data_IF_554603547847
#
_entry.id   IF_554603547847
#
_cell.length_a   1.000
_cell.length_b   1.000
_cell.length_c   1.000
_cell.angle_alpha   90.00
_cell.angle_beta   90.00
_cell.angle_gamma   90.00
#
_symmetry.space_group_name_H-M   'P 1'
#
loop_
_entity.id
_entity.type
_entity.pdbx_description
1 polymer ?
#
# COMPACT_ATOMS: atom_id res chain seq x y z
N UNK A 1 49.27 -5.93 -0.32
CA UNK A 1 48.87 -5.03 -1.62
C UNK A 1 47.47 -4.43 -1.61
N UNK A 2 47.80 -3.23 -1.60
CA UNK A 2 46.59 -1.87 -1.95
C UNK A 2 45.89 -2.50 -3.07
N UNK A 3 44.81 -2.62 -2.69
CA UNK A 3 43.81 -2.86 -3.64
C UNK A 3 43.07 -0.81 -3.94
N UNK A 4 43.69 0.02 -4.60
CA UNK A 4 42.79 1.47 -4.73
C UNK A 4 41.77 1.14 -5.24
N UNK A 5 40.55 1.85 -4.84
CA UNK A 5 39.28 1.30 -4.93
C UNK A 5 39.04 2.88 -5.80
N UNK A 6 39.05 2.40 -7.52
CA UNK A 6 38.97 3.28 -8.42
C UNK A 6 37.54 3.96 -7.84
N UNK A 7 37.11 5.25 -8.22
CA UNK A 7 35.78 6.13 -8.68
C UNK A 7 35.58 6.08 -9.94
N UNK A 8 34.62 5.42 -10.66
CA UNK A 8 33.98 5.30 -11.88
C UNK A 8 32.64 6.77 -11.98
N UNK A 9 32.73 7.50 -13.38
CA UNK A 9 31.25 8.72 -12.84
C UNK A 9 30.95 8.13 -14.05
N UNK A 10 29.57 8.09 -14.56
CA UNK A 10 28.85 8.03 -15.90
C UNK A 10 28.35 9.69 -16.00
N UNK A 11 28.68 10.13 -17.18
CA UNK A 11 28.34 12.07 -18.18
C UNK A 11 27.41 11.18 -18.84
N UNK A 12 26.28 11.48 -18.91
CA UNK A 12 25.13 11.30 -19.74
C UNK A 12 25.78 11.95 -21.34
N UNK A 13 25.47 11.49 -22.47
CA UNK A 13 26.05 12.02 -23.94
C UNK A 13 25.11 13.38 -24.04
N UNK A 14 25.97 14.41 -24.58
CA UNK A 14 25.09 15.70 -24.69
C UNK A 14 24.41 15.65 -26.03
N UNK A 15 24.36 14.83 -26.78
CA UNK A 15 23.64 14.68 -28.42
C UNK A 15 22.86 13.30 -28.82
N UNK A 16 22.65 13.19 -29.26
CA UNK A 16 21.60 11.71 -29.73
C UNK A 16 22.33 10.61 -30.37
N UNK A 17 23.77 11.20 -30.83
CA UNK A 17 24.88 10.73 -31.91
C UNK A 17 26.17 10.01 -31.16
N UNK A 18 26.16 10.18 -30.05
CA UNK A 18 27.54 9.98 -29.42
C UNK A 18 28.03 8.55 -28.48
N UNK A 19 28.45 7.40 -28.92
CA UNK A 19 28.96 6.52 -28.24
C UNK A 19 29.38 6.95 -26.56
N UNK A 20 28.51 5.93 -25.74
CA UNK A 20 29.19 6.82 -24.44
C UNK A 20 30.38 5.66 -24.04
N UNK A 21 30.82 6.59 -22.70
CA UNK A 21 32.31 6.29 -23.19
C UNK A 21 32.76 6.28 -21.31
N UNK A 22 33.38 5.49 -21.30
CA UNK A 22 33.83 5.01 -19.26
C UNK A 22 35.06 5.88 -19.32
N UNK A 23 35.01 7.11 -18.28
CA UNK A 23 35.33 7.56 -17.82
C UNK A 23 36.43 6.85 -16.48
N UNK A 24 37.26 7.07 -16.30
CA UNK A 24 38.35 7.27 -15.43
C UNK A 24 39.15 8.46 -14.30
N UNK A 25 38.63 8.67 -13.53
CA UNK A 25 39.24 9.87 -12.43
C UNK A 25 40.40 9.73 -11.97
N UNK A 26 41.97 10.07 -12.56
CA UNK A 26 43.28 9.81 -11.85
C UNK A 26 43.69 11.36 -11.74
N UNK A 27 43.85 11.85 -10.66
CA UNK A 27 44.23 13.44 -10.22
C UNK A 27 43.66 14.33 -11.01
N UNK A 28 42.27 14.63 -10.58
CA UNK A 28 41.43 15.77 -11.18
C UNK A 28 41.67 15.22 -12.91
N UNK A 29 41.96 14.70 -13.31
CA UNK A 29 42.18 14.69 -14.93
C UNK A 29 40.88 13.87 -15.64
N UNK A 30 39.61 13.71 -16.14
CA UNK A 30 39.20 12.70 -17.01
C UNK A 30 40.06 11.94 -18.08
N UNK A 31 40.14 10.78 -18.23
CA UNK A 31 40.73 10.02 -19.38
C UNK A 31 39.59 8.92 -19.55
N UNK A 32 39.80 9.06 -20.86
CA UNK A 32 38.70 7.71 -21.81
C UNK A 32 39.87 6.63 -22.03
N UNK A 33 39.11 5.58 -21.07
CA UNK A 33 40.06 4.17 -21.42
C UNK A 33 39.26 3.22 -22.10
N UNK A 34 38.09 3.37 -22.77
CA UNK A 34 37.56 2.45 -23.83
C UNK A 34 36.27 3.08 -24.39
N UNK A 35 35.79 3.05 -25.64
CA UNK A 35 34.57 3.00 -26.04
C UNK A 35 34.01 1.37 -25.83
N UNK A 36 32.90 1.71 -24.74
CA UNK A 36 31.81 0.52 -24.27
C UNK A 36 31.03 -0.13 -25.59
N UNK A 37 31.84 -1.72 -25.73
CA UNK A 37 31.29 -2.80 -26.12
C UNK A 37 29.70 -2.44 -25.71
N UNK A 38 28.86 -3.48 -25.98
CA UNK A 38 27.25 -3.93 -25.94
C UNK A 38 27.54 -5.02 -24.89
N UNK A 39 28.66 -6.06 -25.10
CA UNK A 39 29.10 -6.88 -23.60
C UNK A 39 29.70 -5.67 -22.53
N UNK A 40 30.03 -4.89 -22.24
CA UNK A 40 30.59 -4.05 -21.64
C UNK A 40 28.96 -3.03 -21.25
N UNK A 41 28.34 -3.13 -21.76
CA UNK A 41 27.41 -2.67 -20.98
C UNK A 41 26.08 -3.31 -20.62
N UNK A 42 26.02 -4.67 -20.72
CA UNK A 42 25.40 -5.73 -20.29
C UNK A 42 25.90 -5.80 -18.60
N UNK A 43 27.14 -5.85 -18.46
CA UNK A 43 27.84 -6.08 -17.19
C UNK A 43 27.94 -4.85 -16.59
N UNK A 44 27.69 -3.65 -17.41
CA UNK A 44 27.60 -2.42 -16.16
C UNK A 44 26.06 -2.09 -16.08
N UNK A 45 25.03 -2.32 -16.62
CA UNK A 45 23.72 -2.32 -16.38
C UNK A 45 24.07 -3.34 -15.07
N UNK A 46 24.22 -4.81 -15.27
CA UNK A 46 24.03 -5.51 -14.25
C UNK A 46 24.83 -4.82 -12.81
N UNK A 47 26.18 -4.32 -13.13
CA UNK A 47 26.76 -3.94 -11.90
C UNK A 47 25.71 -2.85 -11.42
N UNK A 48 25.06 -1.81 -11.92
CA UNK A 48 24.30 -0.87 -11.75
C UNK A 48 23.14 -1.39 -11.17
N UNK A 49 22.43 -2.79 -11.43
CA UNK A 49 21.08 -3.27 -10.55
C UNK A 49 21.97 -3.40 -9.47
N UNK A 50 23.17 -4.39 -9.45
CA UNK A 50 23.86 -4.44 -8.49
C UNK A 50 24.23 -3.70 -7.10
N UNK A 51 24.51 -2.29 -7.81
CA UNK A 51 25.12 -1.30 -6.44
C UNK A 51 23.83 -0.17 -6.29
N UNK A 52 22.82 -0.83 -6.18
CA UNK A 52 21.89 0.22 -5.77
C UNK A 52 21.31 -0.99 -4.45
N UNK A 53 22.31 -0.63 -3.13
CA UNK A 53 22.24 -0.61 -1.93
C UNK A 53 20.71 -1.46 -1.56
N UNK A 54 21.44 -3.10 -1.40
CA UNK A 54 20.22 -3.78 -0.95
C UNK A 54 19.44 -3.42 0.25
N UNK A 55 18.95 -2.71 0.04
CA UNK A 55 18.16 -1.95 0.98
C UNK A 55 16.93 -2.76 1.19
N UNK A 56 16.49 -3.34 2.72
CA UNK A 56 15.95 -4.45 3.12
C UNK A 56 14.90 -3.35 3.40
N UNK A 57 13.46 -3.86 3.42
CA UNK A 57 12.07 -3.28 4.53
C UNK A 57 12.81 -3.13 5.76
N UNK A 58 13.04 -3.73 6.43
CA UNK A 58 13.57 -3.76 7.85
C UNK A 58 14.59 -2.42 8.52
N UNK A 59 15.47 -2.61 6.99
CA UNK A 59 17.01 -1.70 7.17
C UNK A 59 16.57 -0.10 7.04
N UNK A 60 15.44 0.52 5.72
CA UNK A 60 14.75 1.25 5.91
C UNK A 60 13.95 1.42 6.89
N UNK A 61 13.05 0.88 7.29
CA UNK A 61 12.17 1.35 8.39
C UNK A 61 13.20 1.85 9.83
N UNK A 62 13.91 1.02 9.73
CA UNK A 62 15.13 1.64 10.55
C UNK A 62 15.46 3.27 10.00
N UNK A 63 16.17 3.56 9.04
CA UNK A 63 16.67 4.49 8.99
C UNK A 63 15.81 5.95 8.78
N UNK A 64 14.17 5.52 8.82
CA UNK A 64 13.50 6.64 8.59
C UNK A 64 13.12 6.58 9.45
N UNK A 65 13.26 5.90 10.96
CA UNK A 65 12.89 6.21 12.52
C UNK A 65 14.00 7.31 13.31
N UNK A 66 15.39 7.20 12.23
CA UNK A 66 16.27 7.90 12.60
C UNK A 66 17.04 7.97 13.73
N UNK A 67 16.30 6.69 14.76
CA UNK A 67 17.20 6.60 16.23
C UNK A 67 17.32 5.17 16.58
N UNK A 68 18.73 4.79 17.17
CA UNK A 68 18.57 3.28 17.49
C UNK A 68 17.39 3.21 18.82
N UNK A 69 16.65 3.71 19.14
CA UNK A 69 15.49 3.40 19.89
C UNK A 69 14.61 2.22 19.95
N UNK A 70 14.38 1.66 21.17
CA UNK A 70 13.48 0.67 21.18
C UNK A 70 12.00 0.46 20.16
N UNK A 71 11.46 1.70 20.41
CA UNK A 71 10.88 2.25 19.08
C UNK A 71 11.29 1.91 17.71
N UNK A 72 11.92 2.08 17.48
CA UNK A 72 12.57 1.92 15.86
C UNK A 72 12.77 0.30 15.44
N UNK A 73 13.20 -0.22 16.96
CA UNK A 73 13.35 -1.92 16.65
C UNK A 73 12.09 -2.25 16.51
N UNK A 74 11.52 -2.11 17.35
CA UNK A 74 9.69 -2.57 17.78
C UNK A 74 8.83 -2.34 16.32
N UNK A 75 9.10 -1.13 15.34
CA UNK A 75 8.75 -0.38 14.18
C UNK A 75 9.34 -1.27 13.07
N UNK A 76 10.38 -1.83 13.53
CA UNK A 76 11.15 -2.45 12.17
C UNK A 76 10.48 -4.17 12.12
N UNK A 77 10.90 -4.26 13.48
CA UNK A 77 10.25 -5.81 13.24
C UNK A 77 8.70 -6.11 13.51
N UNK A 78 7.87 -4.93 13.80
CA UNK A 78 6.50 -4.90 13.54
C UNK A 78 6.38 -4.83 11.65
N UNK A 79 7.12 -3.93 11.24
CA UNK A 79 7.01 -4.39 9.41
C UNK A 79 7.71 -5.28 8.88
N UNK A 80 8.70 -6.07 9.43
CA UNK A 80 9.01 -7.62 9.22
C UNK A 80 8.29 -8.45 9.48
N UNK A 81 7.58 -8.37 10.40
CA UNK A 81 6.22 -9.08 9.78
C UNK A 81 4.74 -9.15 9.49
N UNK A 82 4.31 -7.71 9.44
CA UNK A 82 3.51 -7.76 8.06
C UNK A 82 4.34 -8.33 6.94
N UNK A 83 5.45 -8.22 6.53
CA UNK A 83 5.90 -8.45 5.27
C UNK A 83 6.59 -9.86 5.59
N UNK A 84 6.55 -10.91 6.74
CA UNK A 84 5.99 -12.41 6.25
C UNK A 84 4.68 -12.50 6.31
N UNK A 85 3.75 -12.32 6.44
CA UNK A 85 2.66 -12.50 6.11
C UNK A 85 2.20 -12.24 4.96
N UNK A 86 2.62 -11.07 4.34
CA UNK A 86 2.60 -11.03 2.90
C UNK A 86 3.31 -11.97 1.71
N UNK A 87 4.62 -12.09 2.05
CA UNK A 87 5.48 -13.29 1.80
C UNK A 87 4.73 -14.55 1.38
N UNK A 88 4.23 -15.07 2.87
CA UNK A 88 3.24 -16.25 2.96
C UNK A 88 2.28 -16.65 1.90
N UNK A 89 1.72 -14.98 2.49
CA UNK A 89 0.13 -14.95 1.34
C UNK A 89 0.49 -15.16 -0.18
N UNK A 90 1.32 -14.23 -0.57
CA UNK A 90 1.65 -14.46 -1.93
C UNK A 90 2.10 -15.54 -2.27
N UNK A 91 3.33 -16.79 -1.40
CA UNK A 91 3.38 -17.98 -1.78
C UNK A 91 2.10 -18.69 -1.93
N UNK A 92 0.92 -18.72 -1.28
CA UNK A 92 -0.23 -19.28 -1.43
C UNK A 92 -1.04 -19.06 -2.49
N UNK A 93 -1.23 -17.99 -2.88
CA UNK A 93 -1.69 -17.14 -3.90
C UNK A 93 -1.10 -17.67 -5.38
N UNK A 94 0.28 -17.93 -5.12
CA UNK A 94 0.78 -18.19 -6.54
C UNK A 94 0.40 -19.13 -7.16
N UNK A 95 -0.19 -20.08 -6.59
CA UNK A 95 0.03 -22.41 -6.36
C UNK A 95 -2.02 -22.19 -6.55
N UNK A 96 -2.49 -20.80 -6.63
CA UNK A 96 -3.95 -20.74 -6.59
C UNK A 96 -4.18 -21.98 -7.98
N UNK A 97 -5.29 -22.85 -8.22
CA UNK A 97 -5.80 -23.91 -8.77
C UNK A 97 -4.31 -24.88 -9.03
N UNK A 98 -3.57 -24.90 -8.24
CA UNK A 98 -2.99 -26.04 -7.80
C UNK A 98 -3.23 -26.66 -6.42
N UNK A 99 -3.32 -26.12 -5.33
CA UNK A 99 -3.50 -26.14 -4.50
C UNK A 99 -5.02 -25.95 -4.09
N UNK A 100 -5.35 -27.10 -3.32
CA UNK A 100 -7.04 -27.63 -2.96
C UNK A 100 -7.21 -26.06 -1.71
N UNK A 101 -8.39 -25.79 -2.04
CA UNK A 101 -8.89 -24.54 -0.34
C UNK A 101 -8.17 -22.94 -1.24
N UNK A 102 -7.42 -22.76 -2.18
CA UNK A 102 -7.15 -21.68 -2.42
C UNK A 102 -8.41 -20.89 -2.87
N UNK A 103 -8.47 -21.74 -3.82
CA UNK A 103 -10.15 -20.82 -4.88
C UNK A 103 -11.53 -20.85 -4.00
N UNK A 104 -12.38 -20.32 -4.55
CA UNK A 104 -13.40 -20.88 -4.25
C UNK A 104 -14.12 -20.27 -2.40
N UNK A 105 -15.47 -20.38 -1.99
CA UNK A 105 -16.12 -20.03 -0.88
C UNK A 105 -15.65 -20.94 0.17
N UNK A 106 -16.30 -20.59 1.33
CA UNK A 106 -16.01 -21.40 2.72
C UNK A 106 -17.12 -22.25 2.76
N UNK A 107 -18.43 -21.08 1.89
CA UNK A 107 -19.90 -21.93 2.46
C UNK A 107 -19.94 -21.10 3.56
N UNK A 108 -19.46 -20.23 4.50
CA UNK A 108 -19.83 -19.00 5.27
C UNK A 108 -19.68 -17.98 5.02
N UNK A 109 -20.46 -16.94 5.70
CA UNK A 109 -21.08 -15.86 5.41
C UNK A 109 -20.44 -14.86 6.75
N UNK A 110 -19.69 -13.65 6.68
CA UNK A 110 -19.05 -12.84 7.44
C UNK A 110 -20.12 -12.09 7.83
N UNK A 111 -19.79 -11.43 8.89
CA UNK A 111 -20.68 -10.08 10.14
C UNK A 111 -21.41 -9.85 8.93
N UNK A 112 -20.86 -9.48 7.68
CA UNK A 112 -21.60 -8.13 6.85
C UNK A 112 -22.37 -8.79 5.89
N UNK A 113 -22.80 -10.10 6.48
CA UNK A 113 -23.37 -10.55 5.02
C UNK A 113 -22.62 -10.82 3.75
N UNK A 114 -21.33 -10.62 3.76
CA UNK A 114 -20.87 -11.42 2.49
C UNK A 114 -20.09 -12.68 2.62
N UNK A 115 -20.31 -13.52 1.21
CA UNK A 115 -19.50 -14.72 1.22
C UNK A 115 -18.22 -14.39 1.51
N UNK A 116 -17.62 -15.42 2.64
CA UNK A 116 -16.00 -16.05 2.95
C UNK A 116 -15.42 -16.47 1.72
N UNK A 117 -14.51 -15.87 1.58
CA UNK A 117 -13.40 -16.85 0.22
C UNK A 117 -12.94 -17.37 1.24
N UNK A 118 -11.80 -18.57 0.60
CA UNK A 118 -10.83 -19.03 1.40
C UNK A 118 -9.79 -18.59 1.84
N UNK A 119 -9.34 -17.97 0.73
CA UNK A 119 -8.27 -16.71 1.12
C UNK A 119 -8.39 -15.45 2.08
N UNK A 120 -9.26 -15.32 2.50
CA UNK A 120 -9.92 -14.12 3.48
C UNK A 120 -9.55 -14.92 4.82
N UNK A 121 -9.69 -16.28 4.96
CA UNK A 121 -10.06 -16.68 6.64
C UNK A 121 -8.37 -17.44 6.46
N UNK A 122 -7.87 -17.76 5.01
CA UNK A 122 -6.50 -18.04 5.55
C UNK A 122 -5.51 -16.34 5.97
N UNK A 123 -5.62 -15.71 4.92
CA UNK A 123 -5.12 -14.50 5.05
C UNK A 123 -5.14 -14.00 6.53
N UNK A 124 -6.12 -13.67 7.06
CA UNK A 124 -6.46 -13.57 8.38
C UNK A 124 -5.61 -14.20 9.99
N UNK A 125 -5.86 -15.68 9.34
CA UNK A 125 -5.10 -16.23 10.01
C UNK A 125 -3.60 -16.68 10.48
N UNK A 126 -2.92 -16.07 8.90
CA UNK A 126 -1.49 -15.99 8.81
C UNK A 126 -1.08 -14.42 9.65
N UNK A 127 -2.13 -13.38 9.34
CA UNK A 127 -1.64 -12.27 10.62
C UNK A 127 -2.07 -12.33 12.06
N UNK A 128 -2.89 -13.19 12.15
CA UNK A 128 -3.29 -13.50 13.52
C UNK A 128 -1.63 -14.02 14.35
N UNK A 129 -1.29 -15.54 13.55
CA UNK A 129 -0.13 -16.35 13.90
C UNK A 129 1.02 -15.42 13.85
N UNK A 130 0.92 -14.44 12.85
CA UNK A 130 2.57 -13.65 12.62
C UNK A 130 2.45 -12.50 14.13
N UNK A 131 1.82 -11.97 14.55
CA UNK A 131 1.41 -11.55 15.83
C UNK A 131 1.44 -11.93 17.51
N UNK A 132 0.78 -13.35 17.23
CA UNK A 132 0.03 -13.72 18.74
C UNK A 132 1.10 -13.89 19.48
N UNK A 133 2.48 -14.36 19.28
CA UNK A 133 3.47 -14.10 20.12
C UNK A 133 4.74 -13.21 20.09
N UNK A 134 4.30 -12.13 19.14
CA UNK A 134 5.55 -11.09 18.69
C UNK A 134 6.37 -10.25 19.67
N UNK A 135 5.24 -9.90 20.99
CA UNK A 135 5.48 -9.07 21.95
C UNK A 135 5.46 -7.73 21.44
N UNK A 136 4.57 -7.46 20.14
CA UNK A 136 4.48 -6.13 19.42
C UNK A 136 3.66 -5.58 19.67
N UNK A 137 2.35 -6.40 19.77
CA UNK A 137 0.97 -5.88 19.31
C UNK A 137 0.51 -6.16 20.36
N UNK A 138 -0.29 -5.10 21.18
CA UNK A 138 -1.72 -5.68 22.24
C UNK A 138 -2.78 -6.00 21.73
N UNK A 139 -3.26 -5.51 20.37
CA UNK A 139 -4.73 -6.45 20.27
C UNK A 139 -4.07 -6.39 18.12
N UNK A 140 -5.16 -7.18 17.74
CA UNK A 140 -5.34 -6.81 16.05
C UNK A 140 -6.99 -6.55 15.55
N UNK A 141 -7.16 -6.09 15.38
CA UNK A 141 -8.69 -6.05 14.29
C UNK A 141 -8.44 -5.70 12.62
N UNK A 142 -9.58 -6.51 11.92
CA UNK A 142 -9.39 -7.64 11.29
C UNK A 142 -10.89 -7.06 10.37
N UNK A 143 -10.54 -6.56 9.24
CA UNK A 143 -11.97 -6.74 8.29
C UNK A 143 -13.11 -7.59 8.61
N UNK A 144 -12.60 -9.27 8.75
CA UNK A 144 -12.96 -10.29 9.14
C UNK A 144 -13.10 -10.46 10.14
N UNK A 145 -13.32 -9.67 11.46
CA UNK A 145 -13.73 -10.28 12.63
C UNK A 145 -14.22 -9.43 13.22
N UNK A 146 -15.43 -9.85 13.79
CA UNK A 146 -16.72 -8.97 14.54
C UNK A 146 -16.36 -8.27 15.63
N UNK A 147 -14.98 -8.63 16.01
CA UNK A 147 -14.59 -8.05 17.59
C UNK A 147 -13.05 -7.80 17.41
N UNK A 148 -12.17 -7.19 17.86
CA UNK A 148 -10.46 -7.29 18.10
C UNK A 148 -10.09 -8.44 18.46
N UNK A 149 -8.99 -9.05 18.36
CA UNK A 149 -8.33 -10.01 18.96
C UNK A 149 -7.30 -9.51 19.74
N UNK A 150 -7.49 -9.67 20.97
CA UNK A 150 -6.54 -9.05 22.39
C UNK A 150 -5.27 -10.31 22.26
N UNK A 151 -4.02 -9.88 22.51
CA UNK A 151 -3.02 -10.56 22.82
C UNK A 151 -3.03 -11.20 24.47
N UNK A 152 -3.45 -12.88 24.44
CA UNK A 152 -3.75 -13.44 25.75
C UNK A 152 -2.83 -13.06 26.55
N UNK A 153 -3.21 -12.86 27.88
CA UNK A 153 -2.37 -12.63 29.04
C UNK A 153 -1.25 -13.55 28.96
N UNK A 154 -0.98 -14.92 28.69
CA UNK A 154 0.11 -15.85 29.06
C UNK A 154 1.32 -15.47 27.60
N UNK A 155 0.94 -14.48 26.67
CA UNK A 155 1.63 -14.02 25.49
C UNK A 155 1.73 -12.82 25.77
N UNK A 156 3.66 -12.64 24.71
CA UNK A 156 3.84 -11.18 25.54
C UNK A 156 2.90 -10.17 24.78
N UNK A 157 2.44 -9.25 25.70
CA UNK A 157 2.05 -8.40 25.26
C UNK A 157 3.30 -6.51 24.76
N UNK A 158 2.74 -6.40 23.64
CA UNK A 158 3.27 -4.70 22.95
C UNK A 158 2.41 -3.68 22.88
N UNK A 159 3.17 -2.79 22.23
CA UNK A 159 2.39 -1.61 22.48
C UNK A 159 1.72 -0.99 21.10
N UNK A 160 1.31 -1.74 20.44
CA UNK A 160 1.05 -1.40 18.78
C UNK A 160 -0.14 -1.94 18.93
N UNK A 161 -1.24 -1.44 18.04
CA UNK A 161 -2.61 -2.06 17.58
C UNK A 161 -2.41 -2.41 16.06
N UNK A 162 -2.35 -3.09 15.51
CA UNK A 162 -2.76 -3.65 14.16
C UNK A 162 -4.17 -3.81 13.61
N UNK A 163 -4.58 -2.72 12.55
CA UNK A 163 -5.79 -2.61 12.09
C UNK A 163 -5.38 -3.33 10.82
N UNK A 164 -5.99 -4.34 9.99
CA UNK A 164 -5.84 -4.40 8.59
C UNK A 164 -6.75 -5.15 8.07
N UNK A 165 -6.51 -5.38 6.43
CA UNK A 165 -7.87 -5.84 5.87
C UNK A 165 -6.88 -6.94 5.36
N UNK A 166 -6.84 -8.35 5.38
CA UNK A 166 -6.52 -9.52 5.30
C UNK A 166 -6.23 -9.77 3.54
N UNK A 167 -7.39 -9.35 2.76
CA UNK A 167 -7.49 -9.43 1.04
C UNK A 167 -8.64 -8.75 0.31
N UNK A 168 -7.97 -7.24 0.51
CA UNK A 168 -9.13 -6.15 -0.25
C UNK A 168 -8.91 -6.97 -1.80
N UNK A 169 -10.18 -6.84 -2.41
CA UNK A 169 -10.65 -7.62 -3.82
C UNK A 169 -10.78 -8.99 -3.93
N UNK A 170 -11.33 -9.86 -2.75
CA UNK A 170 -11.12 -11.26 -2.79
C UNK A 170 -12.26 -11.88 -3.75
N UNK A 171 -12.71 -11.21 -4.60
CA UNK A 171 -13.59 -11.49 -5.86
C UNK A 171 -12.56 -11.50 -6.81
N UNK A 172 -11.40 -11.24 -7.04
CA UNK A 172 -10.21 -11.12 -8.15
C UNK A 172 -9.58 -12.28 -7.99
N UNK A 173 -9.95 -12.92 -7.05
CA UNK A 173 -8.79 -14.14 -6.92
C UNK A 173 -9.27 -15.24 -7.79
N UNK A 174 -10.68 -15.43 -7.83
CA UNK A 174 -10.81 -17.13 -8.83
C UNK A 174 -10.82 -16.88 -10.75
N UNK A 175 -10.08 -15.24 -10.81
CA UNK A 175 -10.72 -14.76 -12.26
C UNK A 175 -8.72 -14.41 -12.41
N UNK A 176 -8.13 -14.68 -11.29
CA UNK A 176 -6.52 -14.06 -11.22
C UNK A 176 -5.97 -13.20 -11.64
N UNK A 177 -6.76 -11.88 -11.19
CA UNK A 177 -6.55 -10.45 -11.07
C UNK A 177 -5.68 -9.88 -10.40
N UNK A 178 -5.16 -9.23 -9.93
CA UNK A 178 -4.45 -8.38 -8.62
C UNK A 178 -5.48 -8.02 -7.90
N UNK A 179 -5.04 -8.46 -6.54
CA UNK A 179 -5.38 -8.10 -5.29
C UNK A 179 -4.58 -7.71 -3.72
N UNK A 180 -4.82 -7.24 -2.96
CA UNK A 180 -4.02 -7.00 -1.60
C UNK A 180 -3.81 -6.98 -0.36
N UNK A 181 -2.99 -6.85 0.36
CA UNK A 181 -3.89 -6.61 1.98
C UNK A 181 -3.26 -5.44 2.16
N UNK A 182 -4.14 -4.71 2.71
CA UNK A 182 -4.09 -3.43 3.76
C UNK A 182 -4.27 -3.24 5.12
N UNK A 183 -2.99 -1.95 5.72
CA UNK A 183 -2.90 -2.38 7.26
C UNK A 183 -2.31 -0.61 7.70
N UNK A 184 -2.89 -0.88 8.74
CA UNK A 184 -2.71 0.42 9.89
C UNK A 184 -2.03 0.06 11.16
N UNK A 185 -0.85 1.26 11.24
CA UNK A 185 -0.37 0.74 12.85
C UNK A 185 -0.88 2.24 13.70
N UNK A 186 -1.05 1.75 14.86
CA UNK A 186 -1.29 3.06 15.90
C UNK A 186 -1.11 2.70 16.94
N UNK A 187 -0.51 3.61 18.08
CA UNK A 187 0.08 3.15 19.42
C UNK A 187 -0.80 3.02 20.29
N UNK A 188 -0.80 2.38 21.19
CA UNK A 188 -1.63 2.43 22.61
C UNK A 188 -1.18 3.69 23.20
N UNK A 189 -2.35 4.49 23.40
CA UNK A 189 -2.28 5.54 24.61
C UNK A 189 -2.91 5.36 25.56
N UNK A 190 -1.88 4.97 26.62
CA UNK A 190 -2.28 4.73 28.41
C UNK A 190 -2.97 2.78 28.12
N UNK A 191 -2.72 3.04 29.64
CA UNK A 191 -3.04 1.33 29.70
C UNK A 191 -4.67 1.09 30.14
N UNK A 192 -5.47 1.29 29.11
CA UNK A 192 -6.76 1.10 28.65
C UNK A 192 -6.88 -0.30 30.06
N UNK A 193 -7.21 -0.39 31.03
CA UNK A 193 -8.19 -1.35 31.85
C UNK A 193 -9.45 -1.80 31.31
N UNK A 194 -10.05 -0.67 30.78
CA UNK A 194 -11.98 -1.22 30.56
C UNK A 194 -11.85 -2.44 29.63
N UNK A 195 -10.83 -2.23 28.57
CA UNK A 195 -11.09 -3.62 27.66
C UNK A 195 -11.85 -3.39 26.84
N UNK A 196 -12.42 -1.91 26.56
CA UNK A 196 -13.30 -1.25 25.55
C UNK A 196 -13.00 -1.01 24.30
N UNK A 197 -12.76 -1.19 23.10
CA UNK A 197 -12.54 -0.94 21.40
C UNK A 197 -12.57 0.37 21.25
N UNK A 198 -12.83 1.35 22.68
CA UNK A 198 -13.26 2.54 22.05
C UNK A 198 -11.96 3.85 22.07
N UNK A 199 -11.28 3.19 22.11
CA UNK A 199 -9.37 3.61 21.81
C UNK A 199 -8.94 3.55 19.85
N UNK A 200 -9.69 2.49 19.56
CA UNK A 200 -9.98 2.07 18.37
C UNK A 200 -10.44 2.83 17.45
N UNK A 201 -11.83 3.02 18.01
CA UNK A 201 -13.20 4.59 17.11
C UNK A 201 -12.19 5.63 17.13
N UNK A 202 -10.57 6.38 16.51
CA UNK A 202 -10.51 7.52 16.49
C UNK A 202 -10.09 7.77 15.10
N UNK A 203 -10.14 9.24 14.84
CA UNK A 203 -9.71 9.63 13.44
C UNK A 203 -8.51 8.92 12.49
N UNK A 204 -8.58 8.70 11.43
CA UNK A 204 -7.52 8.35 10.56
C UNK A 204 -6.45 8.93 10.93
N UNK A 205 -6.42 10.30 11.45
CA UNK A 205 -4.94 11.16 12.22
C UNK A 205 -4.21 10.31 13.01
N UNK A 206 -4.66 9.46 13.77
CA UNK A 206 -3.61 8.76 14.98
C UNK A 206 -3.45 7.65 14.17
N UNK A 207 -3.34 6.96 12.87
CA UNK A 207 -2.37 6.30 12.76
C UNK A 207 -0.81 6.93 12.69
N UNK A 208 -0.19 6.06 12.97
CA UNK A 208 1.25 6.51 13.09
C UNK A 208 2.27 5.87 11.63
N UNK A 209 1.51 4.96 11.25
CA UNK A 209 1.80 4.62 9.78
C UNK A 209 0.74 3.36 9.09
N UNK A 210 0.73 3.38 7.84
CA UNK A 210 -0.10 2.67 7.09
C UNK A 210 0.65 1.87 5.43
N UNK A 211 0.11 0.96 5.57
CA UNK A 211 0.72 0.07 3.92
C UNK A 211 -0.29 -0.46 3.11
N UNK A 212 0.21 -1.06 2.62
CA UNK A 212 -0.72 -2.12 1.72
C UNK A 212 0.62 -3.18 1.12
N UNK A 213 -0.20 -4.41 0.67
CA UNK A 213 0.99 -5.21 0.08
C UNK A 213 0.13 -5.59 -1.15
N UNK A 214 1.00 -5.16 -2.34
CA UNK A 214 0.07 -5.61 -3.44
C UNK A 214 0.42 -6.83 -4.11
N UNK A 215 -0.02 -8.16 -4.45
CA UNK A 215 0.10 -9.52 -4.66
C UNK A 215 -0.90 -9.21 -6.15
N UNK A 216 0.25 -8.84 -7.50
CA UNK A 216 0.46 -8.29 -8.86
C UNK A 216 1.49 -9.19 -9.93
N UNK A 217 1.41 -8.70 -10.63
CA UNK A 217 2.78 -9.14 -11.76
C UNK A 217 4.04 -9.39 -11.13
N UNK A 218 4.36 -8.84 -9.76
CA UNK A 218 5.60 -8.41 -8.62
C UNK A 218 4.51 -8.39 -7.46
N UNK A 219 5.18 -8.93 -6.15
CA UNK A 219 4.68 -8.74 -4.78
C UNK A 219 5.46 -7.62 -4.46
N UNK A 220 4.50 -5.96 -4.10
CA UNK A 220 5.12 -5.12 -3.92
C UNK A 220 4.24 -4.92 -2.38
N UNK A 221 5.65 -3.99 -1.46
CA UNK A 221 5.03 -3.42 -0.50
C UNK A 221 5.31 -1.97 -0.21
N UNK A 222 4.36 -1.23 -0.09
CA UNK A 222 4.21 0.12 -0.16
C UNK A 222 3.69 0.74 1.32
N UNK A 223 4.40 1.67 1.83
CA UNK A 223 3.83 1.96 3.38
C UNK A 223 4.61 3.47 3.38
N UNK A 224 4.36 4.39 4.22
CA UNK A 224 4.55 5.15 4.55
C UNK A 224 4.66 5.44 6.61
N UNK A 225 5.76 5.91 7.19
CA UNK A 225 5.75 6.32 8.79
C UNK A 225 5.63 7.78 8.88
N UNK A 226 5.16 8.62 8.04
CA UNK A 226 4.70 9.80 7.79
C UNK A 226 5.86 10.87 7.75
N UNK A 227 6.95 10.14 6.61
CA UNK A 227 7.58 10.56 6.27
C UNK A 227 7.77 10.43 4.64
N UNK A 228 7.11 10.42 3.97
CA UNK A 228 6.69 10.26 2.53
C UNK A 228 6.23 9.14 2.29
N UNK A 229 6.31 8.20 1.30
CA UNK A 229 5.90 7.05 1.05
C UNK A 229 6.79 6.29 -0.14
N UNK A 230 7.13 4.99 0.08
CA UNK A 230 7.75 4.05 -0.17
C UNK A 230 7.72 2.63 -0.90
N UNK A 231 8.44 2.08 -1.77
CA UNK A 231 7.84 0.78 -2.19
C UNK A 231 8.66 -0.41 -2.11
N UNK A 232 8.82 -1.15 -1.77
CA UNK A 232 9.79 -2.29 -2.17
C UNK A 232 9.04 -3.22 -2.88
N UNK A 233 9.86 -4.32 -4.00
CA UNK A 233 9.33 -5.41 -4.42
C UNK A 233 10.19 -6.61 -3.90
N UNK A 234 9.50 -7.68 -3.48
CA UNK A 234 9.89 -9.60 -3.46
C UNK A 234 10.51 -9.70 -4.45
N UNK A 235 11.50 -9.98 -3.72
CA UNK A 235 12.60 -10.66 -4.75
C UNK A 235 12.30 -12.07 -3.81
N UNK A 236 11.73 -13.21 -4.62
CA UNK A 236 10.92 -14.15 -4.55
C UNK A 236 12.50 -15.36 -4.61
N UNK A 237 13.40 -14.68 -4.89
CA UNK A 237 14.84 -15.92 -5.23
C UNK A 237 15.71 -15.98 -3.24
N UNK A 238 15.73 -14.79 -2.75
CA UNK A 238 15.66 -14.58 -1.66
C UNK A 238 15.04 -14.18 -0.37
N UNK A 239 14.04 -14.15 -1.37
CA UNK A 239 12.82 -13.99 0.08
C UNK A 239 12.53 -12.82 1.00
N UNK A 240 12.94 -11.62 0.26
CA UNK A 240 13.15 -10.28 1.04
C UNK A 240 12.52 -9.10 0.02
N UNK A 241 11.80 -8.76 0.60
CA UNK A 241 11.73 -7.27 -0.10
C UNK A 241 12.37 -6.25 0.19
N UNK A 242 12.76 -5.28 -1.29
CA UNK A 242 13.60 -4.72 -1.52
C UNK A 242 13.25 -3.35 -1.65
N UNK A 243 14.50 -1.99 -1.43
CA UNK A 243 13.63 -0.94 -1.99
C UNK A 243 13.38 -0.61 -3.49
N UNK A 244 12.77 -0.78 -3.99
CA UNK A 244 12.30 -0.18 -5.52
C UNK A 244 11.77 1.47 -5.79
N UNK A 245 11.40 1.95 -4.84
CA UNK A 245 10.85 3.33 -5.39
C UNK A 245 11.03 3.63 -3.26
N UNK A 246 11.66 5.24 -2.96
CA UNK A 246 11.47 6.32 -2.50
C UNK A 246 10.66 7.46 -2.74
N UNK A 247 10.14 8.10 -1.60
CA UNK A 247 9.90 9.14 -1.81
C UNK A 247 8.73 9.44 -2.79
N UNK A 248 7.39 8.62 -3.09
CA UNK A 248 6.99 8.54 -4.25
C UNK A 248 5.77 9.36 -4.35
N UNK A 249 5.59 10.41 -5.15
CA UNK A 249 4.62 11.32 -5.14
C UNK A 249 3.82 11.41 -6.13
N UNK A 250 2.52 11.30 -5.67
CA UNK A 250 1.66 11.14 -6.54
C UNK A 250 1.39 12.72 -7.81
N UNK A 251 1.05 12.33 -8.90
CA UNK A 251 1.19 13.66 -10.08
C UNK A 251 0.26 14.47 -9.60
N UNK A 252 0.24 15.91 -9.17
CA UNK A 252 -0.90 16.72 -9.56
C UNK A 252 -2.29 16.50 -9.81
N UNK A 253 -2.44 15.68 -11.15
CA UNK A 253 -3.03 15.85 -12.06
C UNK A 253 -2.81 14.86 -12.86
N UNK A 254 -4.08 13.37 -13.10
CA UNK A 254 -4.10 12.26 -13.55
C UNK A 254 -4.90 12.34 -15.12
N UNK A 255 -5.04 11.55 -15.70
CA UNK A 255 -5.94 11.62 -16.56
C UNK A 255 -6.83 9.91 -16.19
N UNK A 256 -6.03 9.44 -15.28
CA UNK A 256 -6.91 8.29 -14.75
C UNK A 256 -8.12 8.18 -13.93
N UNK A 257 -9.30 7.92 -14.14
CA UNK A 257 -10.15 7.74 -13.50
C UNK A 257 -10.95 6.25 -13.16
N UNK A 258 -10.79 5.50 -11.91
CA UNK A 258 -11.67 4.39 -11.36
C UNK A 258 -12.80 4.72 -10.86
N UNK A 259 -13.83 3.70 -11.10
CA UNK A 259 -15.16 3.72 -10.88
C UNK A 259 -15.93 2.63 -11.40
N UNK A 260 -16.56 2.02 -10.53
CA UNK A 260 -17.69 0.77 -10.94
C UNK A 260 -18.87 1.45 -11.41
N UNK A 261 -18.83 2.14 -12.95
CA UNK A 261 -19.86 2.29 -13.79
C UNK A 261 -21.36 1.73 -13.81
N UNK A 262 -21.01 0.46 -13.40
CA UNK A 262 -22.25 -0.23 -13.34
C UNK A 262 -23.76 0.29 -12.47
N UNK A 263 -22.72 0.81 -10.86
CA UNK A 263 -23.47 1.48 -9.74
C UNK A 263 -24.22 3.11 -10.65
N UNK A 264 -24.47 3.44 -11.60
CA UNK A 264 -24.18 5.21 -12.19
C UNK A 264 -25.55 5.42 -12.36
N UNK A 265 -26.97 4.85 -12.08
CA UNK A 265 -27.94 4.75 -11.56
C UNK A 265 -28.50 5.04 -10.29
N UNK A 266 -27.73 4.10 -9.64
CA UNK A 266 -27.56 4.39 -7.99
C UNK A 266 -26.98 5.36 -7.33
N UNK A 267 -26.14 6.20 -7.97
CA UNK A 267 -25.51 7.74 -7.41
C UNK A 267 -26.45 8.57 -7.06
N UNK A 268 -26.25 9.75 -6.67
CA UNK A 268 -26.82 11.00 -6.60
C UNK A 268 -26.61 11.77 -8.00
N UNK A 269 -27.22 12.90 -8.37
CA UNK A 269 -26.80 13.36 -9.30
C UNK A 269 -25.67 14.37 -9.44
N UNK A 270 -25.16 15.38 -8.36
CA UNK A 270 -24.24 15.45 -8.47
C UNK A 270 -23.25 14.38 -9.13
N UNK A 271 -22.59 13.36 -8.50
CA UNK A 271 -21.56 12.20 -8.71
C UNK A 271 -22.17 11.42 -10.35
N UNK A 272 -23.44 11.47 -10.51
CA UNK A 272 -23.65 11.52 -12.00
C UNK A 272 -23.34 12.57 -12.94
N UNK A 273 -23.32 13.83 -12.72
CA UNK A 273 -22.72 14.91 -13.52
C UNK A 273 -21.07 15.30 -13.67
N UNK A 274 -21.01 14.97 -12.46
CA UNK A 274 -19.33 14.92 -12.57
C UNK A 274 -18.38 13.42 -13.56
N UNK A 275 -18.86 11.87 -13.44
CA UNK A 275 -19.14 11.12 -14.22
C UNK A 275 -19.45 11.60 -15.83
N UNK A 276 -20.54 12.25 -16.13
CA UNK A 276 -20.92 12.51 -17.30
C UNK A 276 -19.75 14.02 -17.93
N UNK A 277 -19.09 14.93 -17.34
CA UNK A 277 -18.20 15.69 -17.35
C UNK A 277 -17.02 14.87 -17.76
N UNK A 278 -16.34 14.02 -16.78
CA UNK A 278 -14.97 12.96 -17.33
C UNK A 278 -14.88 12.37 -18.53
N UNK A 279 -16.03 11.98 -19.04
CA UNK A 279 -16.51 11.34 -19.95
C UNK A 279 -15.98 12.46 -21.22
N UNK A 280 -16.39 13.65 -21.10
CA UNK A 280 -16.46 15.18 -22.36
C UNK A 280 -15.09 15.34 -22.42
N UNK A 281 -14.25 15.19 -21.10
CA UNK A 281 -13.13 15.36 -21.05
C UNK A 281 -12.29 14.41 -22.20
N UNK A 282 -12.00 15.19 -23.33
CA UNK A 282 -10.27 14.48 -23.70
C UNK A 282 -9.08 13.71 -23.36
N UNK A 283 -8.98 12.37 -23.56
CA UNK A 283 -7.69 11.93 -22.98
C UNK A 283 -8.13 11.36 -21.60
N UNK A 284 -8.85 11.51 -20.79
CA UNK A 284 -9.66 10.30 -19.85
C UNK A 284 -9.79 9.31 -20.18
N UNK A 285 -8.93 8.52 -18.87
CA UNK A 285 -8.89 6.53 -19.40
C UNK A 285 -9.50 6.24 -18.10
N UNK A 286 -10.66 5.24 -18.38
CA UNK A 286 -10.94 4.25 -16.79
C UNK A 286 -10.37 3.23 -17.11
N UNK A 287 -10.09 3.05 -15.95
CA UNK A 287 -9.30 2.01 -15.61
C UNK A 287 -9.48 1.27 -13.64
N UNK A 288 -10.87 0.71 -13.92
CA UNK A 288 -11.53 -0.17 -12.81
C UNK A 288 -10.86 -1.78 -12.74
N UNK A 289 -10.28 -2.04 -11.57
CA UNK A 289 -9.73 -3.59 -11.39
C UNK A 289 -10.69 -4.39 -10.44
N UNK A 290 -11.62 -3.97 -9.58
CA UNK A 290 -12.35 -4.35 -8.54
C UNK A 290 -11.75 -4.58 -7.49
N UNK A 291 -10.30 -4.32 -7.44
CA UNK A 291 -10.07 -4.33 -6.07
C UNK A 291 -9.11 -2.98 -5.68
N UNK A 292 -9.77 -2.31 -4.61
CA UNK A 292 -9.04 -0.76 -4.00
C UNK A 292 -7.90 -0.54 -4.04
N UNK A 293 -6.99 -1.56 -3.50
CA UNK A 293 -5.15 -1.61 -3.50
C UNK A 293 -4.97 -1.13 -5.21
N UNK A 294 -5.71 -2.05 -5.81
CA UNK A 294 -4.64 -2.24 -7.24
C UNK A 294 -4.96 -1.30 -8.01
N UNK A 295 -6.30 -0.53 -7.71
CA UNK A 295 -6.67 1.14 -8.50
C UNK A 295 -6.19 1.70 -7.42
N UNK A 296 -5.81 2.00 -6.46
CA UNK A 296 -5.05 3.17 -5.62
C UNK A 296 -3.99 3.03 -6.13
N UNK A 297 -3.13 1.93 -6.14
CA UNK A 297 -1.42 1.68 -6.42
C UNK A 297 -0.94 2.04 -7.75
N UNK A 298 -2.34 2.13 -9.21
CA UNK A 298 -2.10 2.73 -9.79
C UNK A 298 -2.33 4.24 -10.03
N UNK A 299 -2.82 4.70 -9.33
CA UNK A 299 -3.44 6.08 -9.11
C UNK A 299 -1.95 6.64 -8.57
N UNK A 300 -1.30 6.19 -7.42
CA UNK A 300 -0.26 6.29 -6.76
C UNK A 300 0.94 7.09 -7.82
N UNK A 301 0.55 6.16 -8.91
CA UNK A 301 1.97 6.31 -9.60
C UNK A 301 1.78 7.20 -10.99
N UNK A 302 0.50 7.13 -11.86
CA UNK A 302 -0.06 7.55 -12.80
C UNK A 302 -0.56 9.11 -12.52
N UNK A 303 -1.23 9.39 -11.44
CA UNK A 303 -2.26 10.16 -11.09
C UNK A 303 -3.35 9.95 -11.50
N UNK A 304 -4.79 10.46 -10.74
CA UNK A 304 -6.12 10.51 -11.68
C UNK A 304 -6.80 10.63 -10.38
N UNK A 305 -7.96 9.97 -10.16
CA UNK A 305 -9.01 9.50 -8.82
C UNK A 305 -9.69 8.52 -9.11
N UNK A 306 -9.63 7.85 -7.82
CA UNK A 306 -10.26 6.46 -7.80
C UNK A 306 -11.67 6.91 -6.65
N UNK A 307 -13.03 6.74 -7.27
CA UNK A 307 -14.47 6.50 -7.07
C UNK A 307 -15.06 5.21 -6.04
N UNK A 308 -15.39 5.89 -4.66
CA UNK A 308 -16.28 4.69 -4.08
C UNK A 308 -17.53 5.41 -3.78
N UNK A 309 -18.27 6.09 -4.08
CA UNK A 309 -19.25 6.72 -3.81
C UNK A 309 -20.36 6.13 -3.23
N UNK A 310 -21.15 6.83 -2.38
CA UNK A 310 -22.94 6.23 -1.24
C UNK A 310 -23.02 6.15 -2.94
N UNK A 311 -24.42 5.52 -2.53
CA UNK A 311 -25.83 5.32 -3.65
C UNK A 311 -26.84 5.49 -2.67
N UNK A 312 -28.02 5.79 -3.26
CA UNK A 312 -29.37 6.39 -2.64
C UNK A 312 -29.47 5.06 -2.15
N UNK A 313 -30.13 5.58 -0.62
CA UNK A 313 -30.26 4.57 0.43
C UNK A 313 -29.12 3.96 0.73
N UNK A 314 -27.97 4.64 0.48
CA UNK A 314 -26.70 3.36 1.11
C UNK A 314 -25.39 4.78 1.16
N UNK A 315 -25.75 6.06 1.23
CA UNK A 315 -25.03 7.11 1.37
C UNK A 315 -23.86 6.94 2.37
N UNK A 316 -23.47 6.29 3.38
CA UNK A 316 -22.59 5.49 3.93
C UNK A 316 -21.52 4.95 3.29
N UNK A 317 -21.85 4.34 1.78
CA UNK A 317 -21.27 3.58 0.70
C UNK A 317 -20.35 2.07 1.19
N UNK A 318 -19.64 1.54 0.96
CA UNK A 318 -19.43 0.16 0.94
C UNK A 318 -17.75 0.19 1.93
N UNK A 319 -17.25 1.05 1.37
CA UNK A 319 -15.70 0.65 2.52
C UNK A 319 -15.42 0.70 3.38
N UNK A 320 -14.98 0.08 4.49
CA UNK A 320 -14.38 0.47 5.65
C UNK A 320 -13.00 1.30 6.38
N UNK A 321 -13.92 2.56 7.26
CA UNK A 321 -12.94 3.83 7.07
C UNK A 321 -11.94 3.13 7.58
N UNK A 322 -11.81 2.26 9.01
CA UNK A 322 -10.62 1.94 9.79
C UNK A 322 -9.92 0.39 8.96
N UNK A 323 -9.86 0.21 7.92
CA UNK A 323 -9.10 -1.40 7.35
C UNK A 323 -9.10 -1.09 5.85
N UNK A 324 -9.43 -0.11 5.02
CA UNK A 324 -9.38 0.71 3.90
C UNK A 324 -8.77 1.70 3.68
N UNK A 325 -10.18 2.81 3.97
CA UNK A 325 -10.02 4.12 3.98
C UNK A 325 -9.44 5.14 4.27
N UNK A 326 -9.32 5.00 5.57
CA UNK A 326 -7.91 5.77 6.33
C UNK A 326 -6.93 5.36 6.31
N UNK A 327 -6.23 3.80 6.25
CA UNK A 327 -4.62 3.41 5.71
C UNK A 327 -4.48 4.38 4.10
N UNK A 328 -5.60 3.71 3.13
CA UNK A 328 -4.89 4.58 1.84
C UNK A 328 -5.61 6.05 1.93
N UNK A 329 -5.80 6.93 2.35
CA UNK A 329 -5.82 8.04 2.73
C UNK A 329 -4.75 8.88 3.20
N UNK A 330 -3.83 8.23 4.02
CA UNK A 330 -2.90 8.46 4.86
C UNK A 330 -1.44 7.92 3.63
N UNK A 331 -1.89 7.41 3.05
CA UNK A 331 -0.66 6.55 2.45
C UNK A 331 -0.48 7.82 1.01
N UNK A 332 -2.01 8.15 1.13
CA UNK A 332 -2.36 9.29 -0.20
C UNK A 332 -1.94 10.79 -0.31
N UNK A 333 -2.20 11.38 1.21
CA UNK A 333 -1.92 12.44 2.00
C UNK A 333 -0.30 12.43 2.12
N UNK A 334 0.73 11.42 2.38
CA UNK A 334 1.91 11.10 2.41
C UNK A 334 2.62 11.61 0.86
N UNK A 335 2.12 11.42 -0.10
CA UNK A 335 2.46 11.19 -1.25
C UNK A 335 2.22 12.64 -2.25
N UNK A 336 1.05 13.62 -1.52
CA UNK A 336 0.64 14.42 -1.77
C UNK A 336 -0.42 14.70 -2.59
N UNK A 337 -0.94 13.79 -1.98
CA UNK A 337 -2.63 13.65 -3.06
C UNK A 337 -3.81 14.13 -1.90
N UNK A 338 -5.38 13.34 -1.95
CA UNK A 338 -6.02 14.23 -1.03
C UNK A 338 -7.24 13.09 -0.68
N UNK A 339 -7.97 12.56 -0.01
CA UNK A 339 -8.71 11.91 -0.21
C UNK A 339 -9.93 12.34 0.92
N UNK A 340 -11.44 12.15 0.36
CA UNK A 340 -12.47 13.17 0.69
C UNK A 340 -13.06 11.90 0.98
N UNK A 341 -14.89 12.27 1.88
CA UNK A 341 -16.11 11.51 1.90
C UNK A 341 -16.82 12.32 0.83
N UNK A 342 -16.63 13.31 0.03
CA UNK A 342 -17.04 14.07 -0.57
C UNK A 342 -17.32 15.45 0.30
N UNK A 343 -17.45 14.93 1.51
CA UNK A 343 -18.18 16.05 2.73
C UNK A 343 -16.90 16.56 3.87
N UNK A 344 -15.84 15.67 4.15
CA UNK A 344 -14.86 16.27 4.95
C UNK A 344 -13.12 15.10 3.85
N UNK A 345 -12.21 15.29 4.71
CA UNK A 345 -11.09 14.32 4.66
C UNK A 345 -11.76 13.05 5.24
N UNK A 346 -11.33 12.26 4.43
CA UNK A 346 -10.96 10.79 5.33
C UNK A 346 -10.81 10.86 6.52
N UNK A 347 -9.08 10.98 6.59
CA UNK A 347 -8.55 11.24 7.98
C UNK A 347 -8.88 11.64 9.39
N UNK A 348 -10.32 12.31 8.61
CA UNK A 348 -10.64 13.67 10.01
C UNK A 348 -12.50 12.55 10.54
N UNK A 349 -12.17 12.00 9.60
CA UNK A 349 -13.78 10.89 10.04
C UNK A 349 -13.52 10.07 11.58
N UNK A 350 -14.54 10.19 12.31
CA UNK A 350 -14.37 9.68 13.83
C UNK A 350 -15.40 8.43 14.05
N UNK A 351 -15.18 7.15 13.45
CA UNK A 351 -15.62 5.99 13.27
C UNK A 351 -16.68 6.11 14.86
N UNK A 352 -17.81 5.69 14.57
CA UNK A 352 -18.22 5.23 15.98
C UNK A 352 -18.63 3.59 16.66
N UNK A 353 -18.13 2.64 15.14
CA UNK A 353 -17.85 1.07 15.48
C UNK A 353 -17.06 0.71 14.60
N UNK A 354 -16.53 -0.43 14.99
CA UNK A 354 -15.35 -0.94 14.04
C UNK A 354 -15.34 -0.69 12.41
N UNK A 355 -16.67 -1.48 11.81
CA UNK A 355 -17.05 -1.82 10.83
C UNK A 355 -17.54 -0.05 10.29
N UNK A 356 -17.29 0.85 10.95
CA UNK A 356 -17.87 2.07 9.82
C UNK A 356 -17.55 2.16 8.71
N UNK A 357 -18.52 2.37 7.84
CA UNK A 357 -18.26 2.62 6.54
C UNK A 357 -18.64 4.07 6.14
N UNK A 358 -17.83 3.98 4.67
CA UNK A 358 -17.47 5.64 4.38
C UNK A 358 -17.85 5.95 3.16
N UNK A 359 -18.10 6.12 1.64
CA UNK A 359 -17.69 6.88 0.92
C UNK A 359 -16.22 7.33 0.72
N UNK A 360 -15.71 7.04 -0.53
CA UNK A 360 -14.11 7.57 -0.80
C UNK A 360 -13.88 8.46 -2.30
N UNK A 361 -13.30 9.21 -1.99
CA UNK A 361 -12.71 9.68 -3.76
C UNK A 361 -11.30 10.10 -2.99
N UNK A 362 -10.71 9.37 -3.57
CA UNK A 362 -8.78 9.77 -3.70
C UNK A 362 -8.05 9.56 -4.40
N UNK A 363 -7.04 10.34 -4.78
CA UNK A 363 -6.14 10.51 -5.79
C UNK A 363 -5.34 12.04 -5.60
N UNK A 364 -4.80 11.89 -6.74
CA UNK A 364 -4.44 13.57 -6.95
C UNK A 364 -5.14 15.04 -6.76
N UNK A 365 -4.36 15.52 -5.96
CA UNK A 365 -5.20 16.82 -4.84
C UNK A 365 -6.23 17.51 -6.57
N UNK A 366 -5.77 17.56 -7.58
CA UNK A 366 -6.36 18.58 -8.54
C UNK A 366 -8.02 17.88 -8.67
N UNK A 367 -7.60 16.27 -9.06
CA UNK A 367 -8.83 15.56 -9.68
C UNK A 367 -9.55 15.52 -8.29
N UNK A 368 -9.31 15.37 -6.95
CA UNK A 368 -10.15 14.95 -6.21
C UNK A 368 -11.32 16.61 -5.75
N UNK A 369 -10.18 17.45 -6.07
CA UNK A 369 -10.68 18.99 -5.73
C UNK A 369 -11.90 19.29 -7.15
N UNK A 370 -11.71 18.87 -8.12
CA UNK A 370 -13.15 18.70 -9.47
C UNK A 370 -14.34 17.80 -8.94
N UNK A 371 -13.67 16.81 -8.45
CA UNK A 371 -15.13 16.06 -8.07
C UNK A 371 -15.85 17.03 -6.98
N UNK A 372 -15.02 17.51 -5.78
CA UNK A 372 -15.69 18.41 -4.49
C UNK A 372 -16.53 19.20 -5.28
N UNK A 373 -16.21 19.87 -6.18
CA UNK A 373 -16.73 21.12 -7.17
C UNK A 373 -18.08 20.55 -7.77
N UNK A 374 -18.42 19.58 -7.99
CA UNK A 374 -19.72 18.95 -8.05
C UNK A 374 -20.84 18.59 -6.81
N UNK A 375 -20.27 17.90 -5.89
CA UNK A 375 -20.46 17.19 -4.88
C UNK A 375 -21.03 18.78 -3.69
N UNK A 376 -20.30 19.77 -3.76
CA UNK A 376 -20.38 21.19 -3.14
C UNK A 376 -21.26 22.13 -3.85
#
# INVERSE_FOLDING_TARGET
LNTEVKNYRLVPPATRTTQALVYCIEKETLKVIAPMTDSTRLNLADEIVLGRDFMTLSQHVLSQVGTFSPEAYDLSALMGRIGLAGKTIARHLSRAGLVENVLGVTGEVNVQGEAVKNMDRYANRVFLRAFEQSGLVCRLASEEMEKPYYIPENCPIGRYTLLYDPIDGSSNIDVNLAIGSIFSIRQQEGNDESGEALDLLQSGRKQIGAGYILYGTSTMFVYSLGKGVHAFTLDPSIGEFILSQENICVPERGSVYSVNEGNFWQWDEPMREYVRYIHRQAGNTARYSGALVADIHRILFQGGVFLYPGMVGHEDGKLRLLYESAPLAYLMEQAGGRATTGKQEILDVVPDRLHYRTPLIIGSSENVKVVESFLN
#
